data_IF_077401784994
#
_entry.id   IF_077401784994
#
_cell.length_a   1.000
_cell.length_b   1.000
_cell.length_c   1.000
_cell.angle_alpha   90.00
_cell.angle_beta   90.00
_cell.angle_gamma   90.00
#
_symmetry.space_group_name_H-M   'P 1'
#
loop_
_entity.id
_entity.type
_entity.pdbx_description
1 polymer ?
#
# COMPACT_ATOMS: atom_id res chain seq x y z
N UNK A 1 25.50 -19.90 -20.82
CA UNK A 1 25.72 -20.56 -19.46
C UNK A 1 26.36 -18.64 -18.98
N UNK A 2 25.38 -18.02 -18.67
CA UNK A 2 25.35 -16.94 -17.52
C UNK A 2 24.41 -16.26 -17.02
N UNK A 3 24.55 -15.64 -16.35
CA UNK A 3 25.03 -15.35 -14.71
C UNK A 3 24.20 -16.03 -13.54
N UNK A 4 25.04 -16.55 -12.21
CA UNK A 4 24.90 -16.20 -11.35
C UNK A 4 25.60 -14.27 -10.78
N UNK A 5 24.90 -13.82 -10.86
CA UNK A 5 25.12 -12.66 -10.26
C UNK A 5 25.07 -12.99 -8.51
N UNK A 6 25.63 -13.22 -7.39
CA UNK A 6 25.84 -13.63 -6.41
C UNK A 6 24.82 -12.84 -5.86
N UNK A 7 23.77 -13.50 -4.59
CA UNK A 7 23.12 -13.06 -3.69
C UNK A 7 23.62 -12.41 -2.91
N UNK A 8 23.70 -10.40 -3.12
CA UNK A 8 25.20 -9.86 -2.23
C UNK A 8 23.98 -9.95 -0.50
N UNK A 9 23.26 -10.46 -0.70
CA UNK A 9 22.05 -10.08 1.19
C UNK A 9 22.77 -11.52 1.87
N UNK A 10 22.96 -11.52 2.77
CA UNK A 10 23.45 -12.35 3.95
C UNK A 10 22.31 -13.21 4.21
N UNK A 11 22.15 -14.46 4.13
CA UNK A 11 21.59 -15.54 4.64
C UNK A 11 20.69 -15.23 5.53
N UNK A 12 20.89 -15.15 6.82
CA UNK A 12 19.72 -13.93 8.12
C UNK A 12 19.42 -12.52 7.62
N UNK A 13 19.97 -12.23 6.80
CA UNK A 13 18.79 -11.10 6.48
C UNK A 13 17.74 -11.75 5.62
N UNK A 14 18.20 -12.22 4.70
CA UNK A 14 16.96 -13.19 3.93
C UNK A 14 15.92 -13.63 4.32
N UNK A 15 16.42 -14.20 5.47
CA UNK A 15 15.54 -14.86 6.02
C UNK A 15 14.77 -14.26 7.35
N UNK A 16 15.04 -13.30 7.70
CA UNK A 16 14.61 -11.94 8.58
C UNK A 16 13.20 -11.36 7.49
N UNK A 17 13.97 -11.05 6.51
CA UNK A 17 13.00 -10.55 5.54
C UNK A 17 12.23 -11.34 5.26
N UNK A 18 12.43 -12.77 4.92
CA UNK A 18 10.97 -13.91 5.01
C UNK A 18 10.33 -13.87 5.89
N UNK A 19 10.59 -14.30 7.03
CA UNK A 19 10.18 -14.35 8.03
C UNK A 19 8.58 -13.32 8.58
N UNK A 20 9.58 -11.93 8.34
CA UNK A 20 9.15 -10.68 8.77
C UNK A 20 8.06 -10.41 7.56
N UNK A 21 8.05 -10.39 6.06
CA UNK A 21 6.88 -10.45 4.65
C UNK A 21 5.87 -11.32 5.32
N UNK A 22 5.94 -12.84 5.55
CA UNK A 22 5.12 -13.57 5.60
C UNK A 22 4.28 -13.55 6.72
N UNK A 23 4.93 -12.98 8.10
CA UNK A 23 3.46 -12.05 9.05
C UNK A 23 3.22 -11.02 8.59
N UNK A 24 3.48 -10.43 7.77
CA UNK A 24 2.63 -9.37 7.28
C UNK A 24 1.49 -9.67 6.56
N UNK A 25 2.21 -10.59 5.17
CA UNK A 25 0.50 -11.11 4.66
C UNK A 25 -0.37 -12.14 5.54
N UNK A 26 0.10 -12.71 6.48
CA UNK A 26 -0.86 -13.16 7.04
C UNK A 26 -1.58 -12.15 8.03
N UNK A 27 -1.15 -11.05 8.26
CA UNK A 27 -1.77 -10.03 9.23
C UNK A 27 -2.95 -9.25 8.16
N UNK A 28 -2.48 -9.11 7.00
CA UNK A 28 -2.86 -8.36 5.89
C UNK A 28 -4.43 -9.68 5.23
N UNK A 29 -3.78 -10.54 5.22
CA UNK A 29 -4.96 -11.61 4.88
C UNK A 29 -6.12 -11.55 6.16
N UNK A 30 -5.53 -11.73 7.29
CA UNK A 30 -6.81 -11.38 8.16
C UNK A 30 -7.46 -10.33 8.26
N UNK A 31 -7.16 -9.12 7.83
CA UNK A 31 -7.75 -7.67 7.99
C UNK A 31 -8.71 -8.35 6.63
N UNK A 32 -8.05 -8.12 5.61
CA UNK A 32 -8.85 -7.62 4.05
C UNK A 32 -9.89 -8.58 3.71
N UNK A 33 -9.59 -10.35 4.48
CA UNK A 33 -10.46 -11.58 3.92
C UNK A 33 -11.39 -11.86 5.01
N UNK A 34 -10.53 -12.11 6.06
CA UNK A 34 -11.05 -12.22 6.78
C UNK A 34 -12.11 -11.79 7.76
N UNK A 35 -11.86 -9.82 7.43
CA UNK A 35 -12.60 -9.76 8.87
C UNK A 35 -11.89 -9.79 10.34
N UNK A 36 -10.96 -10.89 10.66
CA UNK A 36 -10.43 -10.88 11.82
C UNK A 36 -9.24 -10.62 12.40
N UNK A 37 -8.93 -9.33 12.32
CA UNK A 37 -7.67 -9.18 12.90
C UNK A 37 -7.02 -9.30 13.95
N UNK A 38 -6.11 -10.09 14.80
CA UNK A 38 -5.23 -11.01 15.83
C UNK A 38 -3.99 -9.59 16.62
N UNK A 39 -4.13 -8.42 16.16
CA UNK A 39 -2.95 -7.64 16.74
C UNK A 39 -3.89 -6.02 16.07
N UNK A 40 -3.80 -5.45 16.88
CA UNK A 40 -3.75 -4.07 16.67
C UNK A 40 -3.02 -3.30 15.31
N UNK A 41 -3.75 -1.94 15.00
CA UNK A 41 -3.03 -1.34 13.91
C UNK A 41 -1.86 -0.91 14.24
N UNK A 42 -1.34 -0.43 15.70
CA UNK A 42 -0.07 -0.02 15.72
C UNK A 42 0.76 -0.75 15.40
N UNK A 43 1.08 -2.67 16.36
CA UNK A 43 1.53 -3.56 15.73
C UNK A 43 1.95 -3.62 14.60
N UNK A 44 0.58 -3.74 13.74
CA UNK A 44 0.94 -3.73 12.24
C UNK A 44 1.97 -3.38 11.81
N UNK A 45 1.44 -1.84 11.83
CA UNK A 45 2.35 -0.38 11.07
C UNK A 45 3.84 -0.67 12.13
N UNK A 46 4.28 -1.15 13.04
CA UNK A 46 5.26 -1.08 13.54
C UNK A 46 5.91 -2.59 12.34
N UNK A 47 5.46 -3.35 12.48
CA UNK A 47 5.63 -4.23 11.38
C UNK A 47 5.94 -4.56 10.17
N UNK A 48 5.35 -3.18 9.68
CA UNK A 48 4.97 -2.70 7.90
C UNK A 48 6.29 -1.75 7.73
N UNK A 49 6.66 -1.05 8.79
CA UNK A 49 8.16 -0.06 8.67
C UNK A 49 9.03 -0.84 9.31
N UNK A 50 9.10 -1.84 9.92
CA UNK A 50 10.32 -2.16 10.03
C UNK A 50 10.57 -3.25 8.49
N UNK A 51 9.71 -4.17 8.03
CA UNK A 51 10.10 -4.79 6.43
C UNK A 51 10.28 -3.24 5.24
N UNK A 52 9.55 -2.27 5.30
CA UNK A 52 10.15 -1.34 4.94
C UNK A 52 11.43 -0.68 5.04
N UNK A 53 11.98 -0.25 6.31
CA UNK A 53 13.00 -0.02 6.53
C UNK A 53 14.34 -1.57 6.18
N UNK A 54 14.04 -2.60 6.32
CA UNK A 54 15.03 -3.67 5.57
C UNK A 54 14.52 -3.35 4.08
N UNK A 55 13.99 -3.19 3.17
CA UNK A 55 13.89 -3.77 2.14
C UNK A 55 14.91 -1.96 1.44
N UNK A 56 14.93 -1.12 2.53
CA UNK A 56 15.32 0.59 2.22
C UNK A 56 16.96 0.21 2.14
N UNK A 57 17.17 -0.34 3.55
CA UNK A 57 18.56 -1.22 3.60
C UNK A 57 19.30 -2.16 3.08
N UNK A 58 17.98 -2.77 1.99
CA UNK A 58 19.12 -4.07 0.92
C UNK A 58 17.94 -3.94 0.10
N UNK A 59 18.39 -3.03 -1.05
CA UNK A 59 17.41 -2.99 -2.09
C UNK A 59 16.96 -4.02 -3.01
N UNK A 60 17.97 -5.09 -2.84
CA UNK A 60 17.90 -6.20 -3.70
C UNK A 60 16.68 -7.47 -3.36
N UNK A 61 16.08 -7.02 -2.19
CA UNK A 61 15.03 -7.93 -1.52
C UNK A 61 13.39 -7.05 -1.92
N UNK A 62 13.38 -5.67 -2.47
CA UNK A 62 12.47 -5.15 -2.71
C UNK A 62 12.02 -5.42 -4.16
N UNK A 63 11.57 -6.94 -3.95
CA UNK A 63 10.91 -7.51 -4.77
C UNK A 63 9.19 -7.12 -5.15
N UNK A 64 8.55 -7.49 -6.39
CA UNK A 64 7.05 -7.32 -7.01
C UNK A 64 6.39 -7.64 -5.98
N UNK A 65 6.53 -9.10 -5.65
CA UNK A 65 5.85 -9.74 -4.65
C UNK A 65 5.76 -9.61 -3.04
N UNK A 66 6.73 -8.85 -2.71
CA UNK A 66 6.72 -8.29 -1.41
C UNK A 66 5.55 -7.30 -0.78
N UNK A 67 5.33 -7.76 0.12
CA UNK A 67 3.83 -6.79 0.43
C UNK A 67 3.78 -5.81 0.81
N UNK A 68 5.07 -5.04 0.61
CA UNK A 68 5.15 -3.36 0.75
C UNK A 68 4.95 -2.77 -1.00
N UNK A 69 5.28 -3.51 -1.89
CA UNK A 69 5.04 -3.49 -3.26
C UNK A 69 3.44 -3.40 -3.48
N UNK A 70 2.90 -4.09 -2.58
CA UNK A 70 1.02 -4.62 -2.62
C UNK A 70 0.32 -4.01 -2.19
N UNK A 71 -0.65 -3.39 -3.23
CA UNK A 71 -1.61 -2.96 -2.14
C UNK A 71 -3.00 -3.69 -1.20
N UNK A 72 -2.85 -3.44 -0.01
CA UNK A 72 -3.61 -4.16 0.51
C UNK A 72 -4.79 -5.21 0.45
N UNK A 73 -4.53 -6.09 0.45
CA UNK A 73 -5.07 -7.26 0.17
C UNK A 73 -4.78 -8.00 -1.03
N UNK A 74 -3.55 -7.70 -1.94
CA UNK A 74 -3.53 -7.95 -2.98
C UNK A 74 -2.57 -9.41 -2.63
N UNK A 75 -3.61 -10.60 -3.85
CA UNK A 75 -2.86 -12.02 -3.80
C UNK A 75 -3.75 -12.47 -3.87
N UNK A 76 -4.95 -12.28 -2.84
CA UNK A 76 -6.41 -12.67 -2.54
C UNK A 76 -7.11 -12.89 -3.45
N UNK A 77 -7.82 -14.59 -3.52
CA UNK A 77 -9.38 -14.27 -4.87
C UNK A 77 -10.40 -14.15 -3.50
N UNK A 78 -11.18 -13.38 -4.23
CA UNK A 78 -12.51 -13.19 -3.05
C UNK A 78 -13.70 -13.61 -3.91
N UNK A 79 -14.40 -14.31 -3.21
CA UNK A 79 -16.23 -14.52 -4.49
C UNK A 79 -16.82 -13.53 -4.68
N UNK A 80 -16.04 -12.21 -4.78
CA UNK A 80 -16.96 -10.78 -5.62
C UNK A 80 -16.11 -11.07 -6.98
N UNK A 81 -17.05 -10.70 -7.78
CA UNK A 81 -16.22 -10.40 -9.40
C UNK A 81 -15.44 -9.41 -9.10
N UNK A 82 -14.38 -9.51 -10.02
CA UNK A 82 -13.43 -8.12 -10.03
C UNK A 82 -13.77 -7.09 -10.73
N UNK A 83 -13.70 -5.97 -10.41
CA UNK A 83 -14.08 -4.82 -10.82
C UNK A 83 -12.98 -3.69 -11.08
N UNK A 84 -12.99 -3.70 -12.56
CA UNK A 84 -11.78 -2.91 -12.86
C UNK A 84 -12.13 -1.32 -12.41
N UNK A 85 -11.89 -0.15 -12.04
CA UNK A 85 -11.82 1.24 -12.02
C UNK A 85 -11.57 1.81 -13.40
N UNK A 86 -12.06 2.96 -13.48
CA UNK A 86 -12.14 3.73 -14.72
C UNK A 86 -10.59 4.67 -14.87
N UNK A 87 -10.04 4.73 -13.67
CA UNK A 87 -8.98 5.51 -13.03
C UNK A 87 -8.20 4.77 -11.90
N UNK A 88 -6.99 4.57 -11.56
CA UNK A 88 -6.37 3.92 -10.61
C UNK A 88 -6.73 4.76 -8.98
N UNK A 89 -7.25 4.25 -8.39
CA UNK A 89 -7.50 4.37 -7.27
C UNK A 89 -6.27 3.93 -5.98
N UNK A 90 -5.92 5.07 -5.68
CA UNK A 90 -4.40 5.07 -4.99
C UNK A 90 -4.87 4.95 -3.64
N UNK A 91 -3.91 4.74 -2.94
CA UNK A 91 -3.85 5.12 -1.20
C UNK A 91 -2.92 6.44 -1.15
N UNK A 92 -2.90 7.04 -0.05
CA UNK A 92 -2.15 8.48 0.47
C UNK A 92 -0.96 7.69 1.62
N UNK A 93 -0.30 8.68 1.45
CA UNK A 93 1.27 8.79 2.12
C UNK A 93 0.84 9.31 3.47
N UNK A 94 1.19 8.85 4.21
CA UNK A 94 0.89 8.95 5.99
C UNK A 94 1.82 9.78 6.60
N UNK A 95 1.64 10.49 7.62
CA UNK A 95 2.13 11.81 7.97
C UNK A 95 2.23 11.66 9.36
N UNK A 96 3.15 11.48 10.64
CA UNK A 96 2.54 11.79 11.93
C UNK A 96 2.97 12.51 13.01
N UNK A 97 4.10 13.06 12.72
CA UNK A 97 4.86 14.19 13.01
C UNK A 97 4.74 15.50 12.35
N UNK A 98 4.95 16.85 12.47
CA UNK A 98 5.21 18.20 12.11
C UNK A 98 6.39 18.43 11.37
N UNK A 99 7.07 17.76 11.63
CA UNK A 99 8.80 18.01 10.69
C UNK A 99 8.51 16.74 9.47
N UNK A 100 7.94 15.97 9.39
CA UNK A 100 7.51 15.05 8.12
C UNK A 100 6.10 15.94 7.32
N UNK A 101 5.30 16.73 8.10
CA UNK A 101 4.44 17.73 7.48
C UNK A 101 4.78 18.58 6.89
N UNK A 102 5.79 19.48 7.37
CA UNK A 102 6.87 20.39 6.79
C UNK A 102 7.57 19.96 5.44
N UNK A 103 8.10 18.87 5.47
CA UNK A 103 8.81 18.15 4.42
C UNK A 103 7.94 17.94 3.66
N UNK A 104 6.96 17.41 3.24
CA UNK A 104 6.14 17.38 2.61
C UNK A 104 5.50 18.55 1.85
N UNK A 105 5.21 19.50 2.59
CA UNK A 105 4.47 21.12 2.37
C UNK A 105 5.66 21.51 1.24
N UNK A 106 7.03 21.43 1.58
CA UNK A 106 8.24 22.18 1.05
C UNK A 106 8.24 21.28 -0.37
N UNK A 107 7.99 20.39 -0.80
CA UNK A 107 8.16 19.24 -1.60
C UNK A 107 7.07 19.98 -2.53
N UNK A 108 6.08 19.86 -2.06
CA UNK A 108 4.81 20.70 -3.18
C UNK A 108 5.29 21.86 -3.93
N UNK A 109 5.91 22.87 -2.49
CA UNK A 109 5.71 24.50 -2.96
C UNK A 109 7.16 24.25 -4.41
N UNK A 110 7.96 23.37 -4.00
CA UNK A 110 9.16 23.41 -5.06
C UNK A 110 8.68 23.22 -6.21
N UNK A 111 7.64 22.30 -6.43
CA UNK A 111 7.17 21.43 -7.86
C UNK A 111 6.00 22.49 -8.07
N UNK A 112 5.10 23.21 -7.31
CA UNK A 112 3.84 24.17 -7.39
C UNK A 112 3.63 25.72 -7.53
N UNK A 113 5.11 25.90 -6.66
CA UNK A 113 5.35 27.28 -6.68
C UNK A 113 4.67 27.84 -5.28
N UNK A 114 4.71 28.67 -4.70
CA UNK A 114 4.79 29.40 -3.12
C UNK A 114 3.37 29.64 -2.84
N UNK A 115 3.22 29.60 -1.63
CA UNK A 115 1.52 29.64 -0.65
C UNK A 115 1.01 28.92 -1.78
N UNK A 116 1.07 27.21 -1.95
CA UNK A 116 -0.15 26.53 -2.17
C UNK A 116 -1.67 26.90 -1.51
N UNK A 117 -2.89 26.80 -1.81
CA UNK A 117 -4.17 26.49 -0.97
C UNK A 117 -4.15 24.94 -0.88
N UNK A 118 -4.90 24.27 0.06
CA UNK A 118 -4.61 23.17 0.75
C UNK A 118 -6.47 23.07 1.17
N UNK A 119 -6.68 22.21 0.96
CA UNK A 119 -7.85 21.39 1.51
C UNK A 119 -7.85 20.58 2.26
N UNK A 120 -8.49 20.61 3.24
CA UNK A 120 -8.28 19.89 4.66
C UNK A 120 -9.82 19.32 4.92
N UNK A 121 -9.56 17.91 4.97
CA UNK A 121 -10.71 17.03 5.22
C UNK A 121 -10.50 15.76 6.17
N UNK A 122 -11.25 15.55 7.24
CA UNK A 122 -11.23 14.23 7.87
C UNK A 122 -11.21 13.31 7.28
N UNK A 123 -9.92 12.66 7.68
CA UNK A 123 -10.04 11.21 6.63
C UNK A 123 -10.81 9.91 7.83
N UNK A 124 -12.01 9.82 7.11
CA UNK A 124 -12.73 9.01 7.44
C UNK A 124 -12.32 7.76 7.93
N UNK A 125 -12.19 7.17 8.90
CA UNK A 125 -11.79 5.77 8.94
C UNK A 125 -13.10 4.70 8.28
N UNK A 126 -12.70 3.95 7.16
CA UNK A 126 -13.60 3.17 6.58
C UNK A 126 -13.09 2.56 5.30
N UNK A 127 -14.23 1.63 5.04
CA UNK A 127 -14.03 0.80 3.63
C UNK A 127 -13.98 1.85 2.39
N UNK A 128 -13.18 2.18 1.50
CA UNK A 128 -12.87 3.28 0.35
C UNK A 128 -14.03 2.08 -0.63
N UNK A 129 -14.70 3.17 -1.41
CA UNK A 129 -15.75 2.68 -2.25
C UNK A 129 -15.62 3.50 -3.73
N UNK A 130 -15.91 3.59 -4.44
CA UNK A 130 -16.03 3.81 -6.17
C UNK A 130 -17.26 3.96 -6.58
N UNK A 131 -17.63 4.54 -6.84
CA UNK A 131 -18.67 4.74 -7.50
C UNK A 131 -19.02 5.17 -9.45
N UNK A 132 -19.56 4.73 -10.05
CA UNK A 132 -19.55 4.58 -11.75
C UNK A 132 -21.24 5.38 -11.63
N UNK A 133 -21.16 6.35 -12.59
CA UNK A 133 -22.47 7.04 -12.61
C UNK A 133 -22.52 6.83 -14.41
N UNK A 134 -23.51 6.97 -15.41
CA UNK A 134 -23.58 7.15 -16.48
C UNK A 134 -25.09 7.98 -16.38
N UNK A 135 -25.43 9.00 -17.46
CA UNK A 135 -26.53 9.45 -17.39
C UNK A 135 -27.25 9.30 -16.37
N UNK A 136 -26.30 9.79 -15.79
CA UNK A 136 -27.21 9.91 -14.06
C UNK A 136 -27.16 8.82 -12.95
N UNK A 137 -27.38 7.75 -13.46
CA UNK A 137 -27.52 6.82 -13.01
C UNK A 137 -26.70 5.63 -12.18
N UNK A 138 -26.85 5.22 -11.67
CA UNK A 138 -25.61 4.61 -10.99
C UNK A 138 -25.70 3.32 -12.05
N UNK A 139 -24.09 2.81 -12.33
CA UNK A 139 -23.98 1.59 -13.05
C UNK A 139 -23.00 0.61 -12.59
N UNK A 140 -22.41 1.10 -11.42
CA UNK A 140 -21.52 -0.13 -10.76
C UNK A 140 -20.81 1.13 -9.26
N UNK A 141 -20.76 -0.27 -8.26
CA UNK A 141 -20.18 0.42 -6.75
C UNK A 141 -19.29 -0.65 -6.62
N UNK A 142 -17.70 -0.41 -6.58
CA UNK A 142 -16.56 -1.34 -6.45
C UNK A 142 -15.99 -1.11 -5.17
N UNK A 143 -15.50 -2.03 -4.66
CA UNK A 143 -13.95 -1.73 -2.98
C UNK A 143 -13.10 -1.33 -4.06
N UNK A 144 -12.13 -0.63 -3.06
CA UNK A 144 -10.81 -0.28 -3.75
C UNK A 144 -9.90 -1.44 -4.47
N UNK A 145 -9.94 -2.69 -4.00
CA UNK A 145 -9.14 -3.60 -3.95
C UNK A 145 -7.67 -3.33 -4.12
N UNK A 146 -6.96 -4.18 -5.36
CA UNK A 146 -5.98 -3.79 -5.34
C UNK A 146 -5.85 -2.57 -6.90
N UNK A 147 -5.11 -1.93 -6.73
CA UNK A 147 -4.77 -0.47 -7.71
C UNK A 147 -4.45 -0.78 -8.90
N UNK A 148 -4.37 -2.10 -9.41
CA UNK A 148 -3.47 -2.36 -9.99
C UNK A 148 -4.16 -2.45 -12.07
N UNK A 149 -5.83 -2.92 -12.10
CA UNK A 149 -6.59 -3.16 -13.20
C UNK A 149 -7.51 -1.66 -13.52
N UNK A 150 -6.82 -0.89 -14.56
CA UNK A 150 -7.76 0.37 -14.95
C UNK A 150 -8.02 -0.21 -15.88
N UNK A 151 -9.47 0.22 -16.77
CA UNK A 151 -9.89 -0.11 -18.31
C UNK A 151 -9.29 1.14 -19.20
N UNK A 152 -8.48 0.97 -20.09
CA UNK A 152 -7.68 1.58 -20.90
C UNK A 152 -9.11 2.02 -21.87
#
# INVERSE_FOLDING_TARGET
>A
MSSAEADSVAPEVRRQWQDLAEAVREHQFRYYIKDAPIISDAEFDSMFNELLALEERHPELRVADSPTQLVGGAGFATDFAEAQHLERMLSLDDVFDRDELVAWSNRVENEVGKEPHYLCELKIDGVALSLVYRDGRLERAATRGTAASVRT
#
